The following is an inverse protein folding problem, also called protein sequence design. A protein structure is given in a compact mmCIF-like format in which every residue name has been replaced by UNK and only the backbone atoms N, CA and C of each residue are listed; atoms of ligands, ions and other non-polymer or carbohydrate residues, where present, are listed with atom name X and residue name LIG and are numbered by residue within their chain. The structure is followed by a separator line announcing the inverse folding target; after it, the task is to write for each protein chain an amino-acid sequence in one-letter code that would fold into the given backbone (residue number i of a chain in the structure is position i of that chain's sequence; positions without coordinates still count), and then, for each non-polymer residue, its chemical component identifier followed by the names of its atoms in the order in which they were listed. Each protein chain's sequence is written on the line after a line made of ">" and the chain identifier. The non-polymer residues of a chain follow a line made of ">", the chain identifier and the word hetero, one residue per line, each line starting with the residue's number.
data_IF_827627819483
#
_entry.id   IF_827627819483
#
_cell.length_a   1.000
_cell.length_b   1.000
_cell.length_c   1.000
_cell.angle_alpha   90.00
_cell.angle_beta   90.00
_cell.angle_gamma   90.00
#
_symmetry.space_group_name_H-M   'P 1'
#
loop_
_entity.id
_entity.type
_entity.pdbx_description
1 polymer ?
#
# COMPACT_ATOMS: atom_id res chain seq x y z
N UNK A 1 7.25 -7.54 -32.14
CA UNK A 1 7.84 -6.58 -30.84
C UNK A 1 7.04 -4.93 -30.82
N UNK A 2 6.41 -4.64 -29.83
CA UNK A 2 5.51 -3.72 -29.78
C UNK A 2 7.23 -2.30 -29.56
N UNK A 3 6.67 -1.27 -29.44
CA UNK A 3 7.93 -0.04 -29.32
C UNK A 3 7.53 -0.44 -27.85
N UNK A 4 8.68 0.25 -26.86
CA UNK A 4 8.87 0.79 -25.63
C UNK A 4 7.45 1.98 -25.53
N UNK A 5 6.72 1.81 -25.04
CA UNK A 5 5.49 3.16 -25.04
C UNK A 5 6.27 3.73 -23.63
N UNK A 6 6.95 5.18 -23.95
CA UNK A 6 7.21 5.87 -23.63
C UNK A 6 5.69 7.19 -22.94
N UNK A 7 5.25 7.04 -21.75
CA UNK A 7 4.25 7.51 -21.65
C UNK A 7 4.53 9.07 -21.51
N UNK A 8 3.95 9.86 -22.27
CA UNK A 8 4.22 10.71 -22.52
C UNK A 8 4.13 12.02 -21.66
N UNK A 9 4.04 12.94 -21.70
CA UNK A 9 4.52 14.94 -20.94
C UNK A 9 3.22 14.67 -19.95
N UNK A 10 3.45 15.21 -18.79
CA UNK A 10 2.25 15.59 -17.44
C UNK A 10 1.53 16.41 -17.88
N UNK A 11 0.01 16.66 -17.49
CA UNK A 11 -0.70 17.72 -17.63
C UNK A 11 -0.18 18.92 -16.60
N UNK A 12 -0.24 19.74 -17.48
CA UNK A 12 0.26 21.17 -16.40
C UNK A 12 -0.30 21.39 -15.01
N UNK A 13 -0.82 20.65 -15.01
CA UNK A 13 -2.22 21.47 -13.71
C UNK A 13 -1.50 20.54 -12.01
N UNK A 14 0.08 20.36 -12.23
CA UNK A 14 1.06 19.75 -10.94
C UNK A 14 1.52 21.13 -10.72
N UNK A 15 1.40 22.55 -10.98
CA UNK A 15 3.02 23.10 -10.45
C UNK A 15 2.00 24.24 -9.20
N UNK A 16 3.05 23.77 -8.40
CA UNK A 16 2.54 24.58 -7.23
C UNK A 16 3.04 26.05 -7.42
N UNK A 17 2.75 27.17 -7.15
CA UNK A 17 3.46 28.83 -7.49
C UNK A 17 4.80 28.71 -6.34
N UNK A 18 5.88 29.08 -7.54
CA UNK A 18 6.69 29.82 -6.51
C UNK A 18 7.07 31.25 -5.33
N UNK A 19 6.33 30.45 -4.55
CA UNK A 19 6.02 31.31 -3.24
C UNK A 19 7.10 30.65 -2.03
N UNK A 20 7.68 31.17 -1.28
CA UNK A 20 8.93 30.63 -0.32
C UNK A 20 7.50 31.02 1.14
N UNK A 21 7.42 29.86 1.43
CA UNK A 21 6.38 29.73 2.98
C UNK A 21 6.85 30.41 3.90
N UNK A 22 6.69 31.22 4.74
CA UNK A 22 7.09 31.56 6.30
C UNK A 22 7.42 30.40 6.88
N UNK A 23 7.87 30.33 8.48
CA UNK A 23 7.97 28.73 8.72
C UNK A 23 6.55 28.36 9.41
N UNK A 24 6.08 27.47 9.16
CA UNK A 24 4.55 26.98 9.69
C UNK A 24 4.82 26.86 11.28
N UNK A 25 3.60 27.65 11.91
CA UNK A 25 3.62 27.53 13.29
C UNK A 25 3.12 26.56 14.02
N UNK A 26 4.29 25.68 14.86
CA UNK A 26 3.31 24.40 15.40
C UNK A 26 2.17 24.63 15.95
N UNK A 27 1.67 23.44 15.27
CA UNK A 27 0.10 23.85 15.73
C UNK A 27 0.01 22.74 17.54
N UNK A 28 -0.81 23.41 18.22
CA UNK A 28 -0.67 22.43 19.38
C UNK A 28 -2.37 21.20 19.62
N UNK A 29 -3.01 21.39 18.33
CA UNK A 29 -3.96 20.62 18.41
C UNK A 29 -4.37 19.68 16.99
N UNK A 30 -4.22 18.34 17.05
CA UNK A 30 -4.72 17.60 15.70
C UNK A 30 -5.56 18.07 15.04
N UNK A 31 -5.39 18.24 13.66
CA UNK A 31 -6.24 18.24 12.88
C UNK A 31 -7.00 17.09 12.18
N UNK A 32 -8.44 17.37 12.25
CA UNK A 32 -9.36 16.03 11.84
C UNK A 32 -8.96 16.45 10.02
N UNK A 33 -9.23 14.56 9.65
CA UNK A 33 -9.06 14.54 8.12
C UNK A 33 -10.69 15.38 7.45
N UNK A 34 -10.06 16.26 6.55
CA UNK A 34 -11.43 16.28 5.64
C UNK A 34 -11.73 16.38 4.10
N UNK A 35 -12.03 15.28 3.76
CA UNK A 35 -12.28 14.98 2.18
C UNK A 35 -12.26 16.30 1.51
N UNK A 36 -13.03 17.36 1.84
CA UNK A 36 -13.24 18.07 0.84
C UNK A 36 -11.68 19.23 0.55
N UNK A 37 -10.96 19.28 1.89
CA UNK A 37 -10.00 20.54 1.92
C UNK A 37 -8.80 19.11 1.34
N UNK A 38 -8.13 18.42 2.09
CA UNK A 38 -7.36 17.29 1.93
C UNK A 38 -7.09 16.47 0.98
N UNK A 39 -8.37 16.31 0.10
CA UNK A 39 -7.99 15.71 -0.87
C UNK A 39 -7.75 16.49 -2.30
N UNK A 40 -7.06 15.84 -3.33
CA UNK A 40 -6.93 16.64 -4.78
C UNK A 40 -7.22 15.58 -5.54
N UNK A 41 -7.64 14.65 -5.55
CA UNK A 41 -8.03 13.30 -6.46
C UNK A 41 -8.42 14.00 -8.17
N UNK A 42 -7.37 13.81 -9.13
CA UNK A 42 -7.79 13.08 -9.96
C UNK A 42 -7.97 12.10 -10.60
N UNK A 43 -8.83 11.64 -11.50
CA UNK A 43 -8.12 10.22 -12.22
C UNK A 43 -7.36 10.02 -12.75
N UNK A 44 -6.79 8.58 -12.90
CA UNK A 44 -5.59 8.05 -13.73
C UNK A 44 -5.88 8.46 -15.02
N UNK A 45 -5.00 9.19 -15.90
CA UNK A 45 -5.26 8.49 -17.62
C UNK A 45 -5.11 7.62 -18.18
N UNK A 46 -4.40 6.56 -17.29
CA UNK A 46 -4.23 5.22 -17.66
C UNK A 46 -4.61 3.93 -16.69
N UNK A 47 -4.81 2.96 -16.40
CA UNK A 47 -4.33 2.06 -15.63
C UNK A 47 -3.75 0.92 -16.06
N UNK A 48 -3.06 0.41 -16.42
CA UNK A 48 -2.14 -0.91 -16.88
C UNK A 48 -2.81 -2.04 -15.80
N UNK A 49 -3.14 -3.10 -17.21
CA UNK A 49 -4.02 -4.37 -16.93
C UNK A 49 -2.79 -5.42 -16.73
N UNK A 50 -2.72 -6.48 -16.34
CA UNK A 50 -1.92 -7.59 -16.19
C UNK A 50 -1.49 -8.09 -17.76
N UNK A 51 -2.66 -8.07 -18.19
CA UNK A 51 -2.36 -8.21 -19.77
C UNK A 51 -1.05 -7.42 -20.56
N UNK A 52 -1.14 -5.67 -20.28
CA UNK A 52 -0.41 -5.18 -20.55
C UNK A 52 1.46 -5.35 -20.34
N UNK A 53 1.10 -5.77 -19.33
CA UNK A 53 2.63 -6.46 -18.93
C UNK A 53 2.83 -7.40 -19.24
N UNK A 54 1.98 -8.87 -19.75
CA UNK A 54 2.23 -10.04 -20.02
C UNK A 54 1.62 -11.18 -19.67
N UNK A 55 1.24 -10.77 -18.34
CA UNK A 55 1.27 -11.23 -17.12
C UNK A 55 -0.72 -11.65 -17.08
N UNK A 56 -0.44 -13.03 -16.78
CA UNK A 56 -2.05 -13.58 -16.71
C UNK A 56 -2.96 -12.76 -15.12
N UNK A 57 -4.62 -12.41 -15.48
CA UNK A 57 -5.10 -11.47 -14.32
C UNK A 57 -4.75 -12.29 -13.17
N UNK A 58 -4.64 -11.77 -12.22
CA UNK A 58 -5.03 -12.51 -10.75
C UNK A 58 -6.17 -12.73 -10.75
N UNK A 59 -6.68 -14.34 -9.33
CA UNK A 59 -7.63 -14.70 -9.35
C UNK A 59 -8.75 -13.48 -8.04
N UNK A 60 -8.02 -11.88 -8.04
CA UNK A 60 -8.84 -11.04 -7.67
C UNK A 60 -9.27 -9.72 -8.42
N UNK A 61 -7.82 -9.34 -9.38
CA UNK A 61 -8.39 -8.56 -9.77
C UNK A 61 -7.34 -8.92 -11.63
N UNK A 62 -7.46 -7.66 -12.57
CA UNK A 62 -7.43 -8.18 -13.92
C UNK A 62 -6.11 -6.29 -13.73
N UNK A 63 -6.15 -5.87 -13.20
CA UNK A 63 -5.30 -4.72 -12.76
C UNK A 63 -4.36 -5.00 -12.19
N UNK A 64 -3.16 -4.06 -12.58
CA UNK A 64 -1.64 -4.12 -12.59
C UNK A 64 -1.12 -2.97 -11.94
N UNK A 65 -0.96 -1.95 -11.98
CA UNK A 65 -0.80 -0.65 -11.64
C UNK A 65 -1.60 0.66 -12.38
N UNK A 66 -1.44 1.67 -11.83
CA UNK A 66 -1.85 3.07 -12.27
C UNK A 66 -1.16 3.68 -13.09
N UNK A 67 -0.82 4.77 -13.66
CA UNK A 67 -0.46 5.90 -13.82
C UNK A 67 -0.40 6.94 -12.34
N UNK A 68 0.62 7.77 -11.87
CA UNK A 68 0.71 8.30 -10.73
C UNK A 68 -0.43 9.71 -11.17
N UNK A 69 -1.45 9.70 -10.50
CA UNK A 69 -2.79 10.24 -10.36
C UNK A 69 -2.52 11.20 -8.51
N UNK A 70 -2.79 12.56 -9.02
CA UNK A 70 -2.88 13.78 -7.74
C UNK A 70 -3.82 13.12 -6.93
N UNK A 71 -3.70 13.08 -5.68
CA UNK A 71 -4.63 12.66 -4.67
C UNK A 71 -4.37 13.26 -3.09
N UNK A 72 -3.16 13.91 -2.67
CA UNK A 72 -3.38 15.09 -1.78
C UNK A 72 -3.02 16.59 -2.35
N UNK A 73 -4.16 17.30 -1.59
CA UNK A 73 -3.76 18.49 -1.08
C UNK A 73 -2.32 18.91 -0.40
N UNK A 74 -1.98 20.29 -0.69
CA UNK A 74 -0.87 20.79 -0.24
C UNK A 74 -0.77 20.59 1.32
N UNK A 75 -2.06 20.83 1.74
CA UNK A 75 -2.41 21.00 3.26
C UNK A 75 -2.40 19.43 4.05
N UNK A 76 -2.63 18.68 3.16
CA UNK A 76 -2.65 17.09 3.75
C UNK A 76 -1.27 16.54 3.37
N UNK A 77 -0.32 17.42 2.72
CA UNK A 77 0.92 16.59 2.30
C UNK A 77 1.65 17.40 3.84
N UNK A 78 1.61 18.61 4.14
CA UNK A 78 1.70 19.15 5.18
C UNK A 78 1.68 18.21 6.26
N UNK A 79 0.15 18.30 6.59
CA UNK A 79 0.21 17.23 7.99
C UNK A 79 0.47 15.91 8.24
N UNK A 80 0.74 15.60 6.94
CA UNK A 80 1.00 13.66 6.99
C UNK A 80 2.02 13.81 7.43
N UNK A 81 3.36 15.08 6.96
CA UNK A 81 4.67 15.11 7.55
C UNK A 81 5.18 15.38 8.67
N UNK A 82 3.73 16.34 9.23
CA UNK A 82 3.70 16.21 10.76
C UNK A 82 3.78 15.32 11.75
N UNK A 83 2.52 14.09 11.37
CA UNK A 83 2.77 12.94 11.87
C UNK A 83 4.06 12.22 11.88
N UNK A 84 4.29 12.18 10.74
CA UNK A 84 5.30 11.64 9.92
C UNK A 84 6.61 11.83 11.12
N UNK A 85 7.36 13.03 10.94
CA UNK A 85 8.65 13.40 11.81
C UNK A 85 8.04 13.66 13.12
N UNK A 86 6.89 13.65 13.67
CA UNK A 86 6.76 14.16 15.08
C UNK A 86 7.62 13.34 15.89
N UNK A 87 8.32 13.62 16.73
CA UNK A 87 9.08 12.89 18.11
C UNK A 87 8.77 11.42 18.55
N UNK A 88 7.48 11.40 18.97
CA UNK A 88 6.77 9.96 18.89
C UNK A 88 6.84 9.28 18.09
N UNK A 89 6.65 9.57 16.83
CA UNK A 89 6.49 8.70 15.59
C UNK A 89 8.42 8.29 15.30
N UNK A 90 9.52 8.96 15.49
CA UNK A 90 10.86 8.64 15.19
C UNK A 90 11.18 7.74 15.90
N UNK A 91 10.51 8.56 17.57
CA UNK A 91 11.56 7.47 18.64
C UNK A 91 10.50 5.96 18.82
N UNK A 92 9.22 5.62 18.13
CA UNK A 92 8.70 4.68 18.53
C UNK A 92 8.60 3.56 17.04
N UNK A 93 8.95 4.18 16.19
CA UNK A 93 8.09 3.98 14.85
C UNK A 93 9.53 3.70 13.53
N UNK A 94 10.79 4.49 13.81
CA UNK A 94 11.63 4.04 13.04
C UNK A 94 12.81 2.87 13.29
N UNK A 95 12.90 2.06 12.02
CA UNK A 95 13.55 0.92 11.74
C UNK A 95 14.83 1.33 10.59
N UNK A 96 15.97 1.01 10.69
CA UNK A 96 17.19 1.15 9.89
C UNK A 96 17.21 0.21 9.29
N UNK A 97 17.03 0.58 7.82
CA UNK A 97 16.73 -0.47 6.59
C UNK A 97 18.29 -0.76 6.47
N UNK A 98 18.62 -0.48 5.15
CA UNK A 98 19.95 -0.53 4.23
C UNK A 98 20.56 0.99 4.79
N UNK A 99 22.18 0.89 4.44
CA UNK A 99 22.74 2.25 4.61
C UNK A 99 22.54 3.39 3.72
N UNK A 100 22.19 4.44 4.63
CA UNK A 100 21.38 5.01 3.71
C UNK A 100 19.68 5.24 3.45
N UNK A 101 19.06 4.67 4.10
CA UNK A 101 17.53 4.88 4.09
C UNK A 101 17.21 4.31 5.65
N UNK A 102 16.24 4.70 6.13
CA UNK A 102 15.15 4.20 7.00
C UNK A 102 13.81 3.97 6.73
N UNK A 103 13.23 3.04 7.60
CA UNK A 103 11.48 2.93 6.75
C UNK A 103 10.85 3.46 8.89
N UNK A 104 9.17 4.11 8.24
CA UNK A 104 8.74 3.88 9.53
C UNK A 104 7.27 3.09 9.43
N UNK A 105 7.10 2.43 10.79
CA UNK A 105 5.80 1.92 10.59
C UNK A 105 5.46 1.47 11.69
N UNK A 106 4.14 1.10 12.02
CA UNK A 106 2.96 1.29 12.77
C UNK A 106 2.85 2.15 13.78
N UNK A 107 3.16 3.16 12.85
CA UNK A 107 2.49 4.93 13.63
C UNK A 107 0.61 5.03 13.86
N UNK A 108 0.05 4.48 12.92
CA UNK A 108 -1.06 4.44 12.87
C UNK A 108 -1.91 3.28 14.21
N UNK A 109 -3.21 3.23 14.55
CA UNK A 109 -3.44 5.15 15.14
C UNK A 109 -2.80 5.65 16.00
N UNK A 110 -2.12 5.06 17.14
CA UNK A 110 -1.55 6.14 18.15
C UNK A 110 -0.83 7.11 17.54
N UNK A 111 -0.04 7.49 16.82
CA UNK A 111 0.81 8.68 16.44
C UNK A 111 0.23 9.08 15.36
N UNK A 112 -0.66 8.72 14.24
CA UNK A 112 -0.83 9.46 13.14
C UNK A 112 -2.79 9.65 13.31
N UNK A 113 -2.98 10.21 13.58
CA UNK A 113 -4.48 10.00 13.37
C UNK A 113 -4.90 10.68 12.46
N UNK A 114 -4.54 11.87 11.73
CA UNK A 114 -4.69 12.47 10.61
C UNK A 114 -4.70 11.54 9.53
N UNK A 115 -3.61 10.51 9.47
CA UNK A 115 -3.11 9.50 8.43
C UNK A 115 -3.85 8.53 8.66
N UNK A 116 -4.36 8.30 9.82
CA UNK A 116 -5.33 6.90 10.11
C UNK A 116 -6.74 7.41 9.09
N UNK A 117 -7.60 7.94 9.95
CA UNK A 117 -8.49 9.02 9.39
C UNK A 117 -8.67 9.48 8.15
N UNK A 118 -7.43 9.23 7.20
CA UNK A 118 -7.28 9.63 5.99
C UNK A 118 -7.51 8.24 5.03
N UNK A 119 -7.02 7.22 5.63
CA UNK A 119 -6.87 6.07 4.97
C UNK A 119 -7.80 4.83 5.15
N UNK A 120 -8.94 5.44 6.18
CA UNK A 120 -10.11 4.69 6.48
C UNK A 120 -11.47 5.46 5.95
N UNK A 121 -11.27 6.87 5.53
CA UNK A 121 -12.07 7.39 4.72
C UNK A 121 -12.90 7.22 4.03
N UNK A 122 -13.87 7.00 3.67
CA UNK A 122 -15.04 6.56 2.28
C UNK A 122 -14.37 6.72 0.75
N UNK A 123 -13.74 8.57 1.19
CA UNK A 123 -13.87 8.72 -0.02
C UNK A 123 -12.10 7.61 -0.48
N UNK A 124 -11.70 8.00 0.19
CA UNK A 124 -10.12 7.36 -0.21
C UNK A 124 -10.54 6.25 -0.87
N UNK A 125 -11.12 5.42 0.65
CA UNK A 125 -11.47 3.82 -0.19
C UNK A 125 -11.79 3.79 -1.49
N UNK A 126 -12.81 4.68 -1.52
CA UNK A 126 -13.85 4.40 -3.13
C UNK A 126 -12.46 4.77 -4.13
N UNK A 127 -11.69 5.87 -4.03
CA UNK A 127 -10.58 6.38 -5.14
C UNK A 127 -9.98 4.89 -5.33
N UNK A 128 -9.15 4.37 -4.21
CA UNK A 128 -8.68 3.11 -4.17
C UNK A 128 -9.28 2.08 -4.88
N UNK A 129 -10.17 1.71 -4.73
CA UNK A 129 -11.20 0.42 -5.12
C UNK A 129 -11.58 0.56 -6.52
N UNK A 130 -11.70 2.18 -6.51
CA UNK A 130 -12.33 2.04 -8.22
C UNK A 130 -11.05 2.02 -9.64
N UNK A 131 -9.82 1.92 -9.00
CA UNK A 131 -8.73 2.06 -9.37
C UNK A 131 -8.56 0.98 -9.73
N UNK A 132 -8.17 0.16 -8.60
CA UNK A 132 -8.06 -1.17 -8.36
C UNK A 132 -8.84 -2.63 -9.02
N UNK A 133 -10.19 -2.34 -9.21
CA UNK A 133 -10.87 -2.78 -10.04
C UNK A 133 -11.93 -3.85 -9.33
N UNK A 134 -11.97 -3.79 -7.68
CA UNK A 134 -11.74 -4.81 -6.96
C UNK A 134 -12.52 -3.59 -5.19
N UNK A 135 -12.82 -3.73 -4.75
CA UNK A 135 -13.42 -3.46 -3.36
C UNK A 135 -12.25 -3.79 -2.33
N UNK A 136 -11.48 -2.59 -1.72
CA UNK A 136 -10.42 -2.69 -1.03
C UNK A 136 -10.42 -2.21 0.64
N UNK A 137 -10.17 -2.51 1.19
CA UNK A 137 -9.71 -2.16 2.62
C UNK A 137 -8.36 -1.63 2.73
N UNK A 138 -7.95 -1.20 4.21
CA UNK A 138 -6.75 -1.26 4.66
C UNK A 138 -6.00 -2.83 5.13
N UNK A 139 -4.95 -3.40 5.07
CA UNK A 139 -5.02 -4.90 5.37
C UNK A 139 -4.60 -4.64 6.59
N UNK A 140 -3.74 -3.76 7.26
CA UNK A 140 -4.03 -3.55 8.73
C UNK A 140 -3.78 -2.60 9.26
N UNK A 141 -4.26 -1.84 10.29
CA UNK A 141 -3.75 -0.33 10.95
C UNK A 141 -2.08 -0.37 10.82
N UNK A 142 -1.12 -1.45 11.15
CA UNK A 142 0.41 -1.78 11.24
C UNK A 142 0.65 -1.38 9.75
N UNK A 143 -0.20 -1.28 9.05
CA UNK A 143 0.09 -1.26 7.03
C UNK A 143 -0.24 -0.19 6.41
N UNK A 144 -1.00 0.80 7.78
CA UNK A 144 -1.34 1.93 6.71
C UNK A 144 0.20 3.37 7.29
N UNK A 145 0.45 3.35 5.62
CA UNK A 145 1.34 4.88 5.82
C UNK A 145 2.67 4.49 6.02
N UNK A 146 3.24 2.68 5.56
CA UNK A 146 5.06 2.55 6.06
C UNK A 146 5.47 3.96 5.25
N UNK A 147 6.56 4.44 5.77
CA UNK A 147 7.34 5.22 5.13
C UNK A 147 8.55 5.05 4.64
N UNK A 148 8.83 5.44 3.28
CA UNK A 148 10.35 4.65 3.15
C UNK A 148 11.29 6.16 3.02
N UNK A 149 12.25 6.11 3.54
CA UNK A 149 13.16 7.62 3.77
C UNK A 149 14.72 7.51 3.30
N UNK A 150 15.00 8.02 2.24
CA UNK A 150 16.56 8.03 1.57
C UNK A 150 17.03 9.12 2.27
N UNK A 151 18.13 8.92 3.21
CA UNK A 151 19.08 9.48 4.13
C UNK A 151 19.98 10.05 3.10
N UNK A 152 20.36 11.79 3.51
CA UNK A 152 21.09 12.09 2.68
C UNK A 152 22.77 11.99 3.94
N UNK A 153 23.50 12.77 3.44
CA UNK A 153 24.88 13.11 3.85
C UNK A 153 24.67 13.23 5.80
N UNK A 154 23.60 13.32 5.95
CA UNK A 154 23.43 13.52 7.48
C UNK A 154 23.14 12.32 8.40
N UNK A 155 22.70 11.58 7.92
CA UNK A 155 21.84 9.83 8.39
C UNK A 155 21.31 10.17 9.02
N UNK A 156 20.57 9.20 10.19
CA UNK A 156 19.47 9.10 10.25
C UNK A 156 19.42 10.75 11.52
N UNK A 157 20.25 10.97 12.05
CA UNK A 157 19.86 12.01 12.44
C UNK A 157 19.48 13.77 11.78
N UNK A 158 19.65 13.49 10.57
CA UNK A 158 19.15 14.31 9.68
C UNK A 158 17.61 14.24 9.87
N UNK A 159 16.86 12.57 9.79
CA UNK A 159 15.89 12.32 9.31
C UNK A 159 14.90 13.32 10.48
N UNK A 160 15.63 13.20 11.96
CA UNK A 160 14.32 13.93 13.16
C UNK A 160 14.58 15.51 12.69
N UNK A 161 15.48 16.32 11.78
CA UNK A 161 15.24 18.10 11.56
C UNK A 161 15.02 17.62 9.75
N UNK A 162 13.97 16.59 9.48
CA UNK A 162 13.16 16.75 7.90
C UNK A 162 12.35 17.89 8.29
N UNK A 163 12.21 18.88 7.56
CA UNK A 163 11.18 20.37 7.40
C UNK A 163 9.79 19.93 7.20
N UNK A 164 8.98 20.02 7.63
CA UNK A 164 7.29 19.94 7.48
C UNK A 164 7.37 20.67 6.04
N UNK A 165 7.19 21.63 5.35
CA UNK A 165 7.45 21.94 4.08
C UNK A 165 8.26 21.27 3.44
N UNK A 166 8.72 20.46 2.03
CA UNK A 166 9.31 20.05 1.29
C UNK A 166 10.37 20.81 0.66
N UNK A 167 11.42 20.40 1.04
CA UNK A 167 12.48 21.43 0.28
C UNK A 167 12.07 21.34 -0.95
N UNK A 168 12.54 22.35 -1.76
CA UNK A 168 12.76 22.44 -3.23
C UNK A 168 13.97 22.42 -3.82
N UNK A 169 14.25 21.73 -4.84
CA UNK A 169 15.60 21.29 -5.71
C UNK A 169 16.38 23.01 -5.86
N UNK A 170 17.81 22.29 -5.33
CA UNK A 170 19.08 23.52 -5.75
C UNK A 170 19.02 23.76 -7.40
N UNK A 171 19.66 24.48 -7.94
CA UNK A 171 20.13 25.13 -8.97
C UNK A 171 20.91 23.89 -9.68
N UNK A 172 21.69 23.40 -8.84
CA UNK A 172 22.64 22.59 -9.11
C UNK A 172 21.87 20.95 -9.46
N UNK A 173 20.79 20.28 -8.74
CA UNK A 173 19.90 19.78 -8.90
C UNK A 173 19.26 19.57 -9.72
N UNK A 174 19.21 21.09 -10.14
CA UNK A 174 18.03 21.21 -11.80
C UNK A 174 18.87 21.38 -13.10
N UNK A 175 20.33 21.47 -12.76
CA UNK A 175 20.92 21.39 -13.61
C UNK A 175 21.03 20.33 -14.11
N UNK A 176 21.31 18.87 -12.74
CA UNK A 176 21.76 17.86 -12.92
C UNK A 176 20.57 17.19 -13.98
N UNK A 177 19.45 17.38 -13.53
CA UNK A 177 18.37 16.71 -13.94
C UNK A 177 18.17 17.07 -15.69
N UNK A 178 18.26 18.12 -16.35
CA UNK A 178 18.51 18.77 -17.25
C UNK A 178 19.23 18.17 -17.95
N UNK A 179 20.56 18.12 -17.82
CA UNK A 179 21.61 16.99 -18.31
C UNK A 179 21.24 15.29 -18.62
N UNK A 180 21.01 15.06 -17.34
CA UNK A 180 20.88 13.40 -17.19
C UNK A 180 19.25 13.59 -18.49
N UNK A 181 18.51 13.98 -18.54
CA UNK A 181 17.22 14.18 -19.60
C UNK A 181 17.66 13.98 -21.09
N UNK A 182 19.49 14.00 -21.53
CA UNK A 182 19.59 13.87 -22.70
C UNK A 182 20.20 12.45 -22.54
N UNK A 183 20.32 11.63 -21.33
CA UNK A 183 20.80 10.05 -21.16
C UNK A 183 20.03 9.14 -21.31
N UNK A 184 19.87 8.13 -22.16
CA UNK A 184 19.10 7.08 -21.64
C UNK A 184 19.76 6.20 -20.33
N UNK A 185 19.43 6.79 -19.45
CA UNK A 185 19.53 6.12 -18.33
C UNK A 185 19.00 4.94 -18.04
N UNK A 186 19.83 3.39 -17.94
CA UNK A 186 19.33 2.08 -17.44
C UNK A 186 18.30 2.97 -15.97
N UNK A 187 17.73 1.93 -15.96
CA UNK A 187 16.31 2.02 -14.23
C UNK A 187 17.47 1.76 -13.15
N UNK A 188 18.19 1.01 -13.21
CA UNK A 188 18.74 0.25 -12.29
C UNK A 188 20.55 0.47 -12.71
N UNK A 189 21.43 0.71 -12.23
CA UNK A 189 22.73 0.70 -11.91
C UNK A 189 22.18 -0.92 -11.01
N UNK A 190 22.15 -2.04 -11.36
CA UNK A 190 21.65 -3.26 -10.26
C UNK A 190 23.10 -3.78 -9.27
N UNK A 191 24.13 -2.72 -9.36
CA UNK A 191 25.17 -2.66 -8.50
C UNK A 191 24.97 -2.43 -7.16
N UNK A 192 23.37 -1.10 -7.01
CA UNK A 192 22.97 -0.97 -5.26
C UNK A 192 21.59 -0.44 -6.02
N UNK A 193 20.81 -1.19 -5.74
CA UNK A 193 19.44 -0.63 -5.49
C UNK A 193 19.00 -0.25 -4.50
N UNK A 194 18.16 0.23 -4.07
CA UNK A 194 17.44 0.61 -2.92
C UNK A 194 16.58 -0.42 -2.07
N UNK A 195 15.56 -0.95 -3.12
CA UNK A 195 14.59 -1.90 -2.69
C UNK A 195 15.26 -2.98 -4.32
N UNK A 196 15.91 -4.04 -3.72
CA UNK A 196 15.38 -5.28 -4.44
C UNK A 196 14.54 -5.60 -5.31
N UNK A 197 14.91 -6.43 -6.44
CA UNK A 197 13.40 -7.40 -6.85
C UNK A 197 12.94 -8.22 -6.08
N UNK A 198 11.38 -7.81 -5.90
CA UNK A 198 10.50 -8.46 -5.12
C UNK A 198 8.92 -8.31 -5.55
N UNK A 199 8.02 -9.09 -4.60
CA UNK A 199 6.83 -9.17 -4.69
C UNK A 199 6.81 -8.50 -3.14
N UNK A 200 5.19 -7.32 -3.02
CA UNK A 200 5.23 -7.00 -1.77
C UNK A 200 4.94 -8.28 -1.15
N UNK A 201 4.23 -7.96 0.46
CA UNK A 201 3.61 -8.94 1.12
C UNK A 201 2.19 -9.25 1.03
N UNK A 202 1.43 -7.66 0.41
CA UNK A 202 0.40 -7.59 0.46
C UNK A 202 -0.43 -7.71 -0.93
N UNK A 203 -1.70 -7.67 -0.93
CA UNK A 203 -2.32 -7.74 -2.58
C UNK A 203 -2.10 -6.35 -3.52
N UNK A 204 -2.35 -5.67 -2.90
CA UNK A 204 -2.50 -4.22 -3.40
C UNK A 204 -1.69 -2.90 -2.84
N UNK A 205 -0.49 -1.72 -2.66
CA UNK A 205 -0.46 -0.84 -2.34
C UNK A 205 -0.49 0.29 -3.40
N UNK A 206 -1.20 1.27 -2.29
CA UNK A 206 -1.00 2.49 -3.11
C UNK A 206 0.61 3.10 -2.03
N UNK A 207 0.87 3.90 -3.47
CA UNK A 207 2.14 4.39 -3.32
C UNK A 207 2.02 6.00 -3.20
N UNK A 208 2.33 6.82 -2.51
CA UNK A 208 2.53 7.85 -2.70
C UNK A 208 3.49 8.66 -2.11
N UNK A 209 4.18 9.83 -2.94
CA UNK A 209 5.30 10.59 -2.72
C UNK A 209 4.77 11.98 -1.92
N UNK A 210 5.46 12.39 -0.78
CA UNK A 210 5.71 13.50 -0.57
C UNK A 210 6.91 14.61 -0.23
N UNK A 211 7.61 14.11 -1.06
CA UNK A 211 8.88 14.98 -1.63
C UNK A 211 8.78 15.58 -2.80
N UNK A 212 9.35 16.55 -2.98
CA UNK A 212 9.62 17.37 -4.40
C UNK A 212 10.24 16.52 -5.89
N UNK A 213 9.61 15.90 -6.28
CA UNK A 213 10.10 15.44 -7.59
C UNK A 213 9.94 15.76 -8.65
N UNK A 214 9.75 17.12 -9.35
CA UNK A 214 9.67 17.75 -10.05
C UNK A 214 11.17 17.41 -11.27
N UNK A 215 12.44 17.79 -10.28
CA UNK A 215 13.62 17.48 -10.92
C UNK A 215 14.45 16.08 -10.12
N UNK A 216 13.77 15.61 -9.75
CA UNK A 216 14.21 13.79 -9.36
C UNK A 216 14.80 12.99 -10.75
N UNK A 217 16.48 12.84 -10.49
CA UNK A 217 16.94 11.64 -11.32
C UNK A 217 16.91 10.40 -10.69
N UNK A 218 16.51 9.39 -11.59
CA UNK A 218 16.07 8.20 -10.44
C UNK A 218 14.57 8.38 -10.31
N UNK A 219 14.78 7.39 -9.14
CA UNK A 219 13.25 6.92 -8.36
C UNK A 219 12.29 6.27 -8.81
N UNK A 220 11.89 6.05 -10.24
CA UNK A 220 11.56 5.31 -10.73
C UNK A 220 11.09 3.89 -10.03
N UNK A 221 9.80 3.42 -10.35
CA UNK A 221 9.59 1.70 -10.26
C UNK A 221 9.72 1.08 -11.69
N UNK A 222 10.12 -0.41 -11.95
CA UNK A 222 10.47 -0.91 -12.43
C UNK A 222 9.78 -2.17 -11.71
N UNK A 223 8.48 -2.67 -13.12
CA UNK A 223 8.20 -4.00 -13.12
C UNK A 223 8.66 -4.59 -14.13
N UNK A 224 8.27 -5.90 -13.51
CA UNK A 224 8.88 -6.89 -14.73
C UNK A 224 7.89 -7.77 -15.08
N UNK A 225 7.80 -7.41 -16.52
CA UNK A 225 6.56 -8.69 -17.45
C UNK A 225 6.87 -9.86 -17.38
N UNK A 226 6.43 -10.19 -18.84
CA UNK A 226 7.03 -11.48 -19.22
C UNK A 226 8.17 -11.60 -19.87
N UNK A 227 8.91 -12.78 -19.94
CA UNK A 227 9.92 -12.65 -20.84
C UNK A 227 11.32 -11.93 -20.62
N UNK A 228 11.44 -11.69 -19.11
CA UNK A 228 12.36 -10.77 -18.76
C UNK A 228 12.55 -9.23 -19.02
N UNK A 229 11.23 -8.86 -19.69
CA UNK A 229 11.04 -7.36 -20.20
C UNK A 229 10.72 -6.85 -18.92
N UNK A 230 11.00 -5.69 -18.89
CA UNK A 230 10.88 -4.75 -17.82
C UNK A 230 10.02 -3.53 -18.25
N UNK A 231 9.26 -3.17 -17.55
CA UNK A 231 8.32 -1.61 -18.27
C UNK A 231 8.63 -0.75 -16.83
N UNK A 232 9.27 0.52 -17.19
CA UNK A 232 9.32 1.57 -16.44
C UNK A 232 7.97 2.21 -16.07
N UNK A 233 7.73 2.60 -14.76
CA UNK A 233 6.29 3.22 -14.12
C UNK A 233 7.37 4.31 -13.43
N UNK A 234 6.55 5.86 -14.15
CA UNK A 234 6.81 6.86 -13.64
C UNK A 234 6.90 7.33 -11.76
N UNK A 235 7.68 7.98 -10.83
CA UNK A 235 7.94 7.51 -9.87
C UNK A 235 6.79 8.93 -9.66
N UNK A 236 5.47 8.57 -8.88
CA UNK A 236 4.56 10.07 -8.64
C UNK A 236 5.58 11.06 -8.24
N UNK A 237 4.61 12.63 -8.75
CA UNK A 237 4.93 14.06 -8.00
C UNK A 237 4.72 13.65 -6.64
N UNK A 238 5.41 14.94 -6.12
CA UNK A 238 4.44 15.49 -4.44
C UNK A 238 3.33 15.02 -4.72
N UNK A 239 2.70 14.39 -3.44
CA UNK A 239 0.72 14.61 -3.64
C UNK A 239 0.50 13.92 -4.28
N UNK A 240 1.13 13.04 -5.23
CA UNK A 240 0.59 12.30 -6.21
C UNK A 240 0.64 10.71 -5.67
N UNK A 241 -0.38 10.02 -6.22
CA UNK A 241 -0.49 8.43 -5.72
C UNK A 241 -0.21 7.67 -7.08
N UNK A 242 0.23 6.21 -6.93
CA UNK A 242 0.30 5.13 -8.21
C UNK A 242 -0.37 3.96 -7.14
N UNK A 243 -0.84 2.92 -7.54
CA UNK A 243 -1.33 1.82 -6.95
C UNK A 243 -0.93 0.74 -7.48
N UNK A 244 -0.72 -0.52 -7.13
CA UNK A 244 0.42 -1.35 -7.67
C UNK A 244 -0.14 -2.53 -7.07
N UNK A 245 -0.66 -3.89 -7.75
CA UNK A 245 -1.26 -4.92 -7.57
C UNK A 245 -0.16 -5.91 -7.17
N UNK A 246 0.93 -4.98 -6.14
CA UNK A 246 2.23 -5.38 -5.71
C UNK A 246 2.51 -6.99 -5.10
N UNK A 247 1.62 -7.87 -4.90
CA UNK A 247 1.51 -9.27 -4.06
C UNK A 247 2.11 -9.96 -5.38
N UNK A 248 1.27 -9.41 -6.88
CA UNK A 248 1.64 -10.58 -7.89
C UNK A 248 2.71 -10.18 -8.99
N UNK A 249 3.38 -8.63 -9.27
CA UNK A 249 4.35 -7.98 -10.00
C UNK A 249 5.67 -7.73 -8.94
N UNK A 250 6.56 -8.79 -9.88
CA UNK A 250 7.52 -8.46 -9.19
C UNK A 250 8.26 -7.21 -9.72
N UNK A 251 8.94 -6.12 -8.73
CA UNK A 251 9.27 -5.33 -8.90
C UNK A 251 10.47 -4.47 -7.73
N UNK A 252 11.05 -3.57 -8.66
CA UNK A 252 12.47 -2.70 -7.61
C UNK A 252 12.10 -0.62 -7.69
N UNK A 253 12.78 -0.37 -7.08
CA UNK A 253 12.95 1.20 -7.18
C UNK A 253 14.22 1.89 -7.50
N UNK A 254 14.36 2.84 -8.09
CA UNK A 254 15.48 3.09 -8.73
C UNK A 254 16.14 3.98 -7.26
N UNK A 255 16.70 4.54 -6.42
CA UNK A 255 17.21 5.44 -5.79
C UNK A 255 17.64 6.57 -6.76
N UNK A 256 17.01 7.71 -6.01
CA UNK A 256 16.95 9.52 -6.26
C UNK A 256 18.67 9.84 -6.11
N UNK A 257 19.36 10.27 -7.08
CA UNK A 257 20.51 10.87 -6.79
C UNK A 257 20.80 12.05 -6.52
N UNK A 258 19.67 13.18 -6.93
CA UNK A 258 20.10 14.72 -6.75
C UNK A 258 19.42 15.35 -5.89
N UNK A 259 18.33 14.79 -5.35
CA UNK A 259 17.51 15.58 -4.55
C UNK A 259 17.70 15.46 -3.09
N UNK A 260 17.57 16.18 -1.92
CA UNK A 260 17.62 16.80 -0.97
C UNK A 260 17.02 15.29 0.21
N UNK A 261 16.02 15.15 -0.32
CA UNK A 261 14.90 14.09 0.27
C UNK A 261 14.72 13.04 -0.59
N UNK A 262 14.24 12.10 -0.54
CA UNK A 262 12.92 11.46 -0.92
C UNK A 262 12.30 10.33 -0.08
N UNK A 263 11.24 10.93 0.21
CA UNK A 263 10.06 10.44 1.07
C UNK A 263 8.58 9.79 0.61
N UNK A 264 8.89 8.66 0.83
CA UNK A 264 7.42 7.77 -0.21
C UNK A 264 6.77 7.30 0.97
N UNK A 265 5.15 7.27 1.19
CA UNK A 265 4.68 6.70 2.11
C UNK A 265 3.56 5.29 1.30
N UNK A 266 3.38 4.30 2.02
CA UNK A 266 2.66 3.03 1.43
C UNK A 266 1.94 3.20 1.93
N UNK A 267 0.36 2.70 1.69
CA UNK A 267 -0.28 1.74 2.32
C UNK A 267 -0.78 0.85 1.56
N UNK A 268 -0.94 -0.14 2.42
CA UNK A 268 -1.39 -1.65 2.36
C UNK A 268 -2.47 -2.14 1.74
N UNK A 269 -3.70 -2.75 1.08
CA UNK A 269 -4.34 -2.92 0.58
C UNK A 269 -4.83 -4.34 0.65
N UNK A 270 -5.74 -5.20 1.03
CA UNK A 270 -6.41 -6.69 0.40
C UNK A 270 -8.17 -6.27 0.21
N UNK A 271 -8.69 -7.29 -0.62
CA UNK A 271 -9.76 -7.52 -0.79
C UNK A 271 -10.90 -7.60 0.47
N UNK A 272 -12.05 -6.54 0.58
CA UNK A 272 -12.79 -6.25 1.38
C UNK A 272 -13.73 -7.74 1.66
N UNK A 273 -14.00 -8.11 0.47
CA UNK A 273 -14.65 -9.63 0.42
C UNK A 273 -13.81 -10.74 0.96
N UNK A 274 -14.56 -11.11 2.07
CA UNK A 274 -13.74 -12.45 2.66
C UNK A 274 -14.35 -14.13 1.80
N UNK A 275 -14.66 -13.89 1.39
CA UNK A 275 -15.12 -14.89 -0.15
C UNK A 275 -13.87 -14.43 -1.38
N UNK A 276 -12.98 -13.48 -1.34
CA UNK A 276 -11.83 -13.37 -2.24
C UNK A 276 -10.57 -13.94 -1.81
N UNK A 277 -9.51 -14.19 -2.31
CA UNK A 277 -8.36 -14.76 -2.65
C UNK A 277 -7.45 -13.57 -1.54
N UNK A 278 -6.91 -13.71 0.14
CA UNK A 278 -5.80 -13.07 0.17
C UNK A 278 -4.75 -13.98 0.79
N UNK A 279 -3.77 -12.99 -0.25
CA UNK A 279 -2.73 -13.76 -0.43
C UNK A 279 -1.85 -12.98 0.58
N UNK A 280 -2.10 -11.73 1.80
CA UNK A 280 -1.16 -11.22 2.66
C UNK A 280 -0.47 -12.20 2.93
N UNK A 281 0.80 -12.07 3.62
CA UNK A 281 1.84 -12.10 3.82
C UNK A 281 2.46 -11.65 4.94
N UNK A 282 3.33 -11.95 6.20
CA UNK A 282 4.12 -11.52 6.71
C UNK A 282 5.37 -11.13 6.34
N UNK A 283 6.13 -11.97 5.48
CA UNK A 283 7.55 -12.38 5.20
C UNK A 283 8.40 -11.36 5.23
N UNK A 284 8.21 -9.94 4.40
CA UNK A 284 9.18 -8.76 4.08
C UNK A 284 8.76 -7.76 5.25
N UNK A 285 7.65 -7.89 5.99
CA UNK A 285 7.61 -6.69 7.08
C UNK A 285 7.63 -7.26 8.48
N UNK A 286 7.96 -8.34 9.10
CA UNK A 286 8.36 -8.48 10.37
C UNK A 286 9.79 -8.17 10.70
N UNK A 287 10.28 -8.24 10.08
CA UNK A 287 11.75 -7.92 10.46
C UNK A 287 12.02 -6.23 10.85
N UNK A 288 11.22 -5.40 10.19
CA UNK A 288 11.17 -4.00 10.62
C UNK A 288 9.83 -3.75 11.01
N UNK A 289 8.80 -4.73 11.84
CA UNK A 289 7.97 -3.92 12.90
C UNK A 289 8.14 -4.83 14.17
N UNK A 290 7.10 -4.07 15.15
CA UNK A 290 6.99 -4.69 16.60
C UNK A 290 6.23 -5.88 16.41
N UNK A 291 6.18 -6.77 16.73
CA UNK A 291 5.76 -8.57 16.11
C UNK A 291 4.39 -8.72 17.20
N UNK A 292 4.84 -8.16 18.24
CA UNK A 292 3.28 -8.23 19.41
C UNK A 292 2.34 -7.29 18.82
N UNK A 293 2.72 -6.05 17.94
CA UNK A 293 1.44 -5.28 17.75
C UNK A 293 0.99 -6.25 16.28
N UNK A 294 2.22 -6.24 15.30
CA UNK A 294 1.45 -6.79 14.27
C UNK A 294 1.29 -8.44 14.19
N UNK A 295 1.73 -9.27 14.73
CA UNK A 295 0.79 -10.33 15.24
C UNK A 295 -0.60 -10.05 15.74
N UNK A 296 -0.84 -9.23 16.83
CA UNK A 296 -2.12 -9.03 17.44
C UNK A 296 -3.33 -8.80 15.82
N UNK A 297 -2.56 -7.45 15.31
CA UNK A 297 -3.63 -7.46 14.17
C UNK A 297 -3.78 -8.68 13.23
N UNK A 298 -3.25 -8.86 12.60
CA UNK A 298 -2.69 -9.78 12.11
C UNK A 298 -3.83 -11.02 12.18
N UNK A 299 -3.42 -11.71 13.42
CA UNK A 299 -4.39 -12.91 13.45
C UNK A 299 -5.63 -12.06 14.17
N UNK A 300 -6.07 -11.30 14.42
CA UNK A 300 -7.49 -10.93 14.68
C UNK A 300 -8.17 -10.67 13.13
N UNK A 301 -7.75 -9.82 12.18
CA UNK A 301 -8.48 -9.75 11.08
C UNK A 301 -8.48 -11.14 10.29
N UNK A 302 -7.71 -11.86 10.39
CA UNK A 302 -7.68 -13.06 9.47
C UNK A 302 -8.65 -14.17 10.56
N UNK A 303 -9.12 -14.05 11.87
CA UNK A 303 -9.95 -14.65 12.68
C UNK A 303 -11.81 -13.89 12.16
N UNK A 304 -11.69 -12.44 12.22
CA UNK A 304 -12.72 -11.90 11.52
C UNK A 304 -13.20 -12.34 10.09
N UNK A 305 -12.24 -12.33 9.15
CA UNK A 305 -12.64 -13.03 7.85
C UNK A 305 -13.11 -14.63 8.05
N UNK A 306 -12.48 -15.90 9.03
CA UNK A 306 -12.47 -16.71 9.09
C UNK A 306 -14.60 -17.06 9.68
N UNK A 307 -14.32 -15.67 10.52
CA UNK A 307 -16.33 -15.71 11.21
C UNK A 307 -16.90 -15.22 9.93
N UNK A 308 -16.69 -14.34 8.92
CA UNK A 308 -17.66 -14.06 8.15
C UNK A 308 -17.37 -14.94 6.99
N UNK A 309 -16.69 -16.04 6.65
CA UNK A 309 -16.46 -17.45 5.90
C UNK A 309 -17.28 -17.93 6.53
N UNK A 310 -17.96 -18.07 7.71
CA UNK A 310 -18.56 -19.39 8.31
C UNK A 310 -19.96 -18.32 8.55
N UNK A 311 -20.33 -17.23 8.65
CA UNK A 311 -21.41 -17.24 8.33
C UNK A 311 -22.30 -16.67 6.88
N UNK A 312 -21.15 -16.81 6.30
CA UNK A 312 -21.92 -16.68 4.61
C UNK A 312 -22.17 -18.12 4.32
N UNK A 313 -21.20 -19.25 4.80
CA UNK A 313 -21.77 -20.51 4.13
C UNK A 313 -23.01 -21.13 5.24
N UNK A 314 -23.13 -20.64 6.55
CA UNK A 314 -24.33 -20.95 7.14
C UNK A 314 -25.24 -20.51 6.52
N UNK A 315 -25.90 -19.13 5.84
CA UNK A 315 -26.49 -18.58 5.40
C UNK A 315 -27.11 -19.35 4.05
N UNK A 316 -25.71 -19.29 3.56
CA UNK A 316 -26.23 -20.26 2.21
C UNK A 316 -26.73 -21.45 2.54
N UNK A 317 -26.57 -22.35 3.37
CA UNK A 317 -27.30 -23.29 3.91
C UNK A 317 -28.78 -23.44 4.18
N UNK A 318 -29.03 -22.15 5.35
CA UNK A 318 -30.76 -21.67 5.73
C UNK A 318 -31.11 -21.37 4.96
N UNK A 319 -30.73 -20.46 3.50
CA UNK A 319 -31.46 -20.06 2.32
C UNK A 319 -31.55 -21.27 1.27
N UNK A 320 -30.44 -22.68 1.24
CA UNK A 320 -31.21 -23.85 0.66
C UNK A 320 -31.73 -24.69 1.62
N UNK A 321 -31.96 -25.30 2.48
CA UNK A 321 -32.75 -25.23 3.49
C UNK A 321 -34.49 -24.98 3.01
N UNK A 322 -34.68 -23.79 3.34
CA UNK A 322 -35.52 -22.74 3.17
C UNK A 322 -36.28 -23.16 1.59
N UNK A 323 -35.73 -23.32 0.73
CA UNK A 323 -35.80 -23.51 -1.06
C UNK A 323 -36.06 -25.23 -0.97
N UNK A 324 -35.61 -25.71 0.04
CA UNK A 324 -35.68 -26.97 0.23
C UNK A 324 -37.22 -27.88 0.93
N UNK A 325 -37.43 -27.08 1.93
CA UNK A 325 -38.56 -27.50 2.86
C UNK A 325 -39.42 -26.80 1.80
N UNK A 326 -39.99 -26.04 0.98
CA UNK A 326 -41.12 -25.63 0.21
C UNK A 326 -41.17 -26.27 -1.09
N UNK A 327 -40.46 -27.26 -1.97
CA UNK A 327 -40.30 -27.88 -2.55
C UNK A 327 -40.86 -29.15 -2.05
N UNK A 328 -40.18 -29.76 -0.96
CA UNK A 328 -40.46 -30.65 -0.69
C UNK A 328 -42.07 -31.43 0.63
N UNK A 329 -42.26 -30.54 1.28
CA UNK A 329 -42.88 -30.57 2.34
C UNK A 329 -44.61 -29.88 1.97
N UNK A 330 -45.87 -30.23 1.51
CA UNK A 330 -46.84 -29.90 1.06
C UNK A 330 -47.24 -28.47 1.89
N UNK A 331 -46.97 -28.55 3.23
CA UNK A 331 -47.19 -27.83 3.95
C UNK A 331 -46.01 -26.32 4.50
N UNK A 332 -45.31 -26.66 3.55
CA UNK A 332 -44.01 -25.17 3.60
C UNK A 332 -43.20 -25.28 5.13
N UNK A 333 -43.61 -26.20 6.13
CA UNK A 333 -43.30 -25.82 7.11
C UNK A 333 -41.42 -26.48 7.83
N UNK A 334 -40.79 -25.61 8.28
CA UNK A 334 -39.90 -25.69 8.94
C UNK A 334 -39.84 -27.24 10.06
N UNK A 335 -38.55 -28.06 9.70
CA UNK A 335 -38.77 -29.09 10.50
C UNK A 335 -38.91 -30.72 9.67
N UNK A 336 -39.08 -30.41 8.36
CA UNK A 336 -39.16 -31.82 7.82
C UNK A 336 -38.92 -31.28 6.17
N UNK A 337 -37.40 -31.41 6.13
CA UNK A 337 -36.87 -31.47 4.51
C UNK A 337 -36.75 -33.03 4.18
N UNK A 338 -36.86 -33.21 3.16
CA UNK A 338 -36.99 -34.20 2.41
C UNK A 338 -35.75 -34.47 1.60
N UNK A 339 -35.35 -33.17 1.25
CA UNK A 339 -34.20 -33.13 -0.02
C UNK A 339 -32.71 -33.38 0.67
N UNK A 340 -31.83 -33.15 -0.30
CA UNK A 340 -30.64 -33.24 0.11
C UNK A 340 -29.84 -31.52 0.36
N UNK A 341 -30.07 -30.91 1.19
CA UNK A 341 -29.36 -29.52 2.09
C UNK A 341 -28.00 -29.39 2.31
N UNK A 342 -27.10 -30.54 2.83
CA UNK A 342 -25.84 -30.70 2.70
C UNK A 342 -25.47 -31.60 2.28
N UNK A 343 -24.49 -30.93 0.98
CA UNK A 343 -23.55 -31.97 0.73
C UNK A 343 -22.43 -31.99 0.99
N UNK A 344 -22.27 -33.24 1.49
CA UNK A 344 -20.78 -33.62 2.52
C UNK A 344 -19.20 -32.86 2.11
N UNK A 345 -19.20 -33.28 0.79
CA UNK A 345 -17.97 -33.15 -0.04
C UNK A 345 -17.84 -31.65 -0.37
N UNK A 346 -18.61 -30.49 -0.74
CA UNK A 346 -18.95 -29.27 -0.37
C UNK A 346 -18.69 -28.87 1.05
N UNK A 347 -19.05 -29.22 1.95
CA UNK A 347 -18.97 -28.92 3.13
C UNK A 347 -17.63 -29.15 3.73
N UNK A 348 -17.09 -30.52 3.44
CA UNK A 348 -15.51 -30.76 3.81
C UNK A 348 -14.66 -29.99 2.66
N UNK A 349 -14.83 -29.41 1.46
CA UNK A 349 -13.46 -28.76 0.93
C UNK A 349 -14.21 -27.83 1.33
N UNK A 350 -15.09 -26.82 1.68
CA UNK A 350 -14.98 -25.78 2.70
C UNK A 350 -14.20 -25.97 3.78
N UNK A 351 -14.38 -26.52 4.56
CA UNK A 351 -13.10 -26.82 5.72
C UNK A 351 -11.80 -27.00 5.33
N UNK A 352 -11.40 -27.58 4.47
CA UNK A 352 -10.10 -27.67 4.53
C UNK A 352 -9.52 -26.60 3.82
N UNK A 353 -10.23 -25.64 3.04
CA UNK A 353 -10.14 -24.50 2.68
C UNK A 353 -9.77 -23.43 4.12
N UNK A 354 -10.87 -23.43 4.81
CA UNK A 354 -10.29 -22.39 6.42
C UNK A 354 -9.49 -23.52 7.39
N UNK A 355 -9.25 -24.61 7.17
CA UNK A 355 -7.91 -25.48 7.90
C UNK A 355 -6.52 -24.41 7.18
N UNK A 356 -6.83 -24.68 6.36
CA UNK A 356 -5.87 -24.02 5.44
C UNK A 356 -5.17 -22.52 5.36
N UNK A 357 -6.44 -21.66 5.71
CA UNK A 357 -6.30 -20.39 5.83
C UNK A 357 -5.64 -19.99 6.98
N UNK A 358 -6.19 -20.74 8.17
CA UNK A 358 -5.47 -20.94 9.67
C UNK A 358 -4.19 -21.32 9.50
N UNK A 359 -3.96 -22.84 8.68
CA UNK A 359 -2.28 -22.87 8.76
C UNK A 359 -1.56 -21.55 8.30
N UNK A 360 -1.96 -21.17 7.11
CA UNK A 360 -1.09 -19.87 6.72
C UNK A 360 -1.26 -18.83 7.70
N UNK A 361 -2.18 -18.70 8.32
CA UNK A 361 -1.78 -17.31 9.41
C UNK A 361 -0.46 -18.02 10.34
N UNK A 362 -0.52 -19.10 10.73
CA UNK A 362 0.13 -19.67 11.80
C UNK A 362 2.24 -19.12 11.23
N UNK A 363 1.42 -20.11 9.83
CA UNK A 363 3.39 -19.83 9.60
C UNK A 363 3.73 -18.54 9.09
N UNK A 364 3.03 -17.74 9.18
CA UNK A 364 3.79 -16.20 8.91
C UNK A 364 4.38 -15.81 10.62
N UNK A 365 3.57 -16.32 11.10
CA UNK A 365 4.30 -16.04 12.37
C UNK A 365 5.59 -16.75 13.33
N UNK A 366 6.31 -16.01 14.20
CA UNK A 366 6.85 -17.12 14.86
C UNK A 366 6.80 -16.49 16.35
N UNK A 367 7.16 -17.71 17.24
CA UNK A 367 6.90 -17.11 19.08
C UNK A 367 7.76 -16.20 19.10
N UNK A 368 7.46 -14.93 19.94
CA UNK A 368 8.42 -13.74 20.38
C UNK A 368 9.20 -14.56 21.68
N UNK A 369 10.27 -14.04 21.64
CA UNK A 369 11.86 -14.26 22.03
C UNK A 369 11.74 -12.92 23.16
N UNK A 370 11.96 -13.12 24.65
CA UNK A 370 12.32 -12.42 25.30
C UNK A 370 13.71 -12.74 25.76
N UNK A 371 14.11 -11.13 25.26
CA UNK A 371 15.68 -10.59 25.74
C UNK A 371 15.97 -9.50 25.78
N UNK A 372 16.56 -9.48 27.37
CA UNK A 372 17.14 -8.08 28.04
C UNK A 372 15.81 -7.03 28.22
N UNK A 373 14.63 -8.10 28.15
CA UNK A 373 13.17 -7.01 28.74
C UNK A 373 12.80 -6.76 27.87
N UNK A 374 12.64 -7.13 26.68
CA UNK A 374 12.10 -6.76 25.19
C UNK A 374 11.50 -8.14 24.54
N UNK A 375 10.76 -7.95 24.34
CA UNK A 375 9.93 -8.98 23.32
C UNK A 375 10.33 -8.67 21.65
N UNK A 376 10.95 -9.78 21.39
CA UNK A 376 11.22 -9.55 20.12
C UNK A 376 10.18 -10.74 19.05
#
# INVERSE_FOLDING_TARGET
>A
MAPPVAIDSFPSSCLPGRDIPAPLPQRTSPVTFDPKKHLKYVPPTKNLQMSDIGLEPSSISSFAASEPFPLLSRDAILEMRREIFSKPVLDNCLHHTRPGSVQLRGMAPRYAPFIHSFWHSPEVLRIVSENAGVELIPAMDYEICHVNVQLGPGGVEAAKNTPIEPPVATEEAITEFEAAKALKQQVTDQAKPIIEWHKDSHPFVCVVMLSDAQHMVGGETEVMGFTNTTLKVKAPQMGCAAILQGRYITHTAAPAANMPERITIVTSFRPKDPTLLDETTNANVRNKSVLTELYYQWTTYRLDVLAQRALIAKKELEDRYKKNVEMSDPDGKPGMCRKETVNVEEVQKWGMEQIEYIRQTLHEMRPLEEKNGRTW
#
